data_IF_594606791635
#
_entry.id   IF_594606791635
#
_cell.length_a   1.000
_cell.length_b   1.000
_cell.length_c   1.000
_cell.angle_alpha   90.00
_cell.angle_beta   90.00
_cell.angle_gamma   90.00
#
_symmetry.space_group_name_H-M   'P 1'
#
loop_
_entity.id
_entity.type
_entity.pdbx_description
1 polymer ?
#
# COMPACT_ATOMS: atom_id res chain seq x y z
N UNK A 1 9.53 4.68 -6.99
CA UNK A 1 10.47 3.75 -5.89
C UNK A 1 10.08 2.63 -6.79
N UNK A 2 10.63 1.47 -6.32
CA UNK A 2 10.71 0.31 -6.96
C UNK A 2 10.21 -0.83 -5.16
N UNK A 3 9.77 -1.96 -5.64
CA UNK A 3 9.93 -3.18 -4.91
C UNK A 3 10.72 -3.45 -3.45
N UNK A 4 12.08 -3.18 -3.78
CA UNK A 4 13.10 -3.31 -2.97
C UNK A 4 13.11 -1.80 -2.35
N UNK A 5 13.10 -0.71 -2.87
CA UNK A 5 13.05 0.19 -2.11
C UNK A 5 11.59 0.62 -1.08
N UNK A 6 10.47 0.11 -2.02
CA UNK A 6 9.33 0.26 -0.96
C UNK A 6 9.83 -0.86 0.69
N UNK A 7 10.10 -2.00 0.43
CA UNK A 7 10.54 -2.96 1.45
C UNK A 7 11.45 -2.44 2.33
N UNK A 8 12.42 -1.81 1.71
CA UNK A 8 13.19 -1.17 2.97
C UNK A 8 12.85 0.29 3.68
N UNK A 9 12.16 1.02 3.21
CA UNK A 9 11.42 2.10 3.54
C UNK A 9 10.67 1.75 5.13
N UNK A 10 9.47 0.53 4.40
CA UNK A 10 8.77 -0.12 5.69
C UNK A 10 9.35 -0.49 6.68
N UNK A 11 10.75 -1.24 6.33
CA UNK A 11 11.11 -1.73 7.72
C UNK A 11 12.40 -1.17 8.72
N UNK A 12 12.58 0.38 7.63
CA UNK A 12 13.14 1.10 8.29
C UNK A 12 12.33 1.21 9.51
N UNK A 13 10.78 2.26 9.60
CA UNK A 13 10.31 2.20 10.73
C UNK A 13 10.29 1.42 12.12
N UNK A 14 10.19 1.94 12.92
CA UNK A 14 10.57 1.55 13.91
C UNK A 14 8.83 0.21 14.77
N UNK A 15 9.70 -0.68 14.72
CA UNK A 15 8.62 -2.04 15.10
C UNK A 15 7.60 -2.60 14.30
N UNK A 16 8.30 -2.33 12.48
CA UNK A 16 7.52 -2.73 11.84
C UNK A 16 7.86 -4.56 11.40
N UNK A 17 7.08 -5.17 11.15
CA UNK A 17 7.06 -6.61 10.76
C UNK A 17 6.55 -6.93 9.57
N UNK A 18 7.05 -8.04 8.39
CA UNK A 18 6.50 -8.40 7.21
C UNK A 18 5.66 -9.92 7.58
N UNK A 19 4.43 -9.72 6.84
CA UNK A 19 3.89 -10.57 6.79
C UNK A 19 3.54 -11.48 5.37
N UNK A 20 2.71 -12.58 5.55
CA UNK A 20 1.82 -13.42 4.33
C UNK A 20 0.54 -13.98 4.57
N UNK A 21 -0.17 -12.90 5.04
CA UNK A 21 -1.15 -13.28 6.61
C UNK A 21 -2.44 -13.52 5.33
N UNK A 22 -2.40 -13.84 4.02
CA UNK A 22 -3.49 -14.09 2.99
C UNK A 22 -3.11 -15.10 2.37
N UNK A 23 -2.10 -14.97 1.41
CA UNK A 23 -1.44 -16.02 0.26
C UNK A 23 0.09 -15.75 0.43
N UNK A 24 0.80 -16.70 -0.56
CA UNK A 24 2.27 -16.58 -0.91
C UNK A 24 2.71 -15.51 -1.32
N UNK A 25 1.91 -14.64 -1.71
CA UNK A 25 2.15 -13.54 -3.21
C UNK A 25 1.83 -11.60 -1.94
N UNK A 26 1.17 -12.44 -1.22
CA UNK A 26 0.31 -10.67 -0.40
C UNK A 26 1.46 -9.78 0.58
N UNK A 27 2.52 -9.47 -0.05
CA UNK A 27 3.06 -8.84 1.32
C UNK A 27 2.68 -7.78 2.39
N UNK A 28 2.23 -7.73 3.45
CA UNK A 28 1.83 -7.11 4.64
C UNK A 28 2.92 -6.50 5.21
N UNK A 29 2.52 -5.60 5.55
CA UNK A 29 3.82 -4.72 6.70
C UNK A 29 2.70 -4.31 8.03
N UNK A 30 3.19 -4.48 9.31
CA UNK A 30 2.35 -4.71 10.59
C UNK A 30 3.52 -4.21 11.02
N UNK A 31 2.73 -2.71 12.09
CA UNK A 31 3.37 -2.37 12.94
C UNK A 31 2.25 -2.80 14.76
N UNK A 32 3.20 -3.05 15.61
CA UNK A 32 2.51 -3.73 16.68
C UNK A 32 1.67 -4.64 16.32
N UNK A 33 1.54 -5.34 15.51
CA UNK A 33 0.42 -5.85 15.05
C UNK A 33 -0.30 -5.72 14.03
N UNK A 34 -0.58 -4.41 13.63
CA UNK A 34 -1.85 -4.20 13.09
C UNK A 34 -0.92 -3.84 11.45
N UNK A 35 -2.02 -3.88 10.69
CA UNK A 35 -1.61 -3.45 9.38
C UNK A 35 -1.72 -2.17 8.77
N UNK A 36 -1.06 -1.71 8.01
CA UNK A 36 -0.36 -0.15 7.59
C UNK A 36 -0.36 -0.22 6.00
N UNK A 37 0.61 -1.49 5.42
CA UNK A 37 0.61 -1.26 3.76
C UNK A 37 0.92 -2.64 3.86
N UNK A 38 0.40 -2.67 2.25
CA UNK A 38 0.21 -4.37 1.71
C UNK A 38 0.00 -4.06 0.46
N UNK A 39 1.11 -5.01 -0.61
CA UNK A 39 1.25 -5.22 -1.92
C UNK A 39 1.17 -6.19 -2.32
N UNK A 40 0.95 -6.82 -3.84
CA UNK A 40 1.53 -8.15 -4.38
C UNK A 40 2.66 -7.89 -5.12
N UNK A 41 2.91 -8.95 -5.11
CA UNK A 41 4.97 -8.94 -5.02
C UNK A 41 4.34 -9.72 -6.64
N UNK A 42 3.65 -10.40 -7.17
CA UNK A 42 3.09 -10.53 -8.70
C UNK A 42 2.49 -9.45 -9.57
N UNK A 43 2.29 -8.80 -8.96
CA UNK A 43 1.86 -7.17 -9.89
C UNK A 43 3.06 -6.34 -9.93
N UNK A 44 3.71 -6.40 -9.35
CA UNK A 44 5.51 -5.81 -9.40
C UNK A 44 6.32 -6.38 -10.55
N UNK A 45 5.88 -7.75 -10.60
CA UNK A 45 6.53 -8.90 -11.67
C UNK A 45 6.09 -8.60 -13.06
N UNK A 46 4.90 -8.24 -12.62
CA UNK A 46 3.89 -7.96 -13.84
C UNK A 46 3.85 -6.23 -14.36
N UNK A 47 4.54 -5.25 -13.92
CA UNK A 47 5.02 -4.10 -14.20
C UNK A 47 3.62 -3.42 -14.35
N UNK A 48 2.27 -3.61 -13.20
CA UNK A 48 1.35 -3.05 -12.91
C UNK A 48 1.34 -3.22 -10.97
N UNK A 49 2.61 -2.63 -10.31
CA UNK A 49 2.77 -2.35 -8.87
C UNK A 49 1.72 -1.27 -8.12
N UNK A 50 1.20 -1.74 -7.56
CA UNK A 50 0.25 -0.83 -6.43
C UNK A 50 0.16 -1.09 -5.12
N UNK A 51 -0.23 -0.60 -4.16
CA UNK A 51 -0.17 -0.56 -2.77
C UNK A 51 -1.40 0.13 -1.63
N UNK A 52 -1.97 -0.75 -1.02
CA UNK A 52 -2.82 -0.49 -0.03
C UNK A 52 -2.57 -0.04 1.12
N UNK A 53 -2.76 1.57 1.54
CA UNK A 53 -2.24 2.20 2.22
C UNK A 53 -3.70 2.43 3.53
N UNK A 54 -3.12 2.39 4.76
CA UNK A 54 -4.19 2.78 5.89
C UNK A 54 -4.16 4.85 5.80
N UNK A 55 -5.42 5.07 5.85
CA UNK A 55 -5.48 6.72 6.02
C UNK A 55 -6.49 6.73 6.83
N UNK A 56 -6.78 7.85 7.05
CA UNK A 56 -7.29 9.08 8.13
C UNK A 56 -8.81 8.86 6.99
N UNK A 57 -9.54 8.88 7.27
CA UNK A 57 -10.76 8.87 6.63
C UNK A 57 -11.05 10.04 5.81
N UNK A 58 -10.88 11.32 5.96
CA UNK A 58 -11.08 12.75 5.25
C UNK A 58 -9.73 12.63 4.68
N UNK A 59 -8.84 12.54 5.31
CA UNK A 59 -7.67 12.33 4.16
C UNK A 59 -7.70 11.57 2.91
N UNK A 60 -8.51 10.57 3.14
CA UNK A 60 -8.68 9.58 2.27
C UNK A 60 -9.75 10.17 0.89
N UNK A 61 -10.57 10.30 1.50
CA UNK A 61 -11.31 11.16 0.16
C UNK A 61 -10.70 12.58 -0.66
N UNK A 62 -9.90 13.31 -0.02
CA UNK A 62 -9.07 14.53 -0.45
C UNK A 62 -7.92 14.22 -1.52
N UNK A 63 -7.24 13.09 -0.92
CA UNK A 63 -6.49 12.27 -1.92
C UNK A 63 -6.77 11.38 -3.17
N UNK A 64 -7.96 11.05 -3.10
CA UNK A 64 -8.74 10.34 -4.37
C UNK A 64 -9.40 11.47 -4.91
N UNK A 65 -9.58 12.57 -4.38
CA UNK A 65 -10.34 13.72 -5.34
C UNK A 65 -9.01 14.60 -5.89
N UNK A 66 -8.24 14.77 -5.40
CA UNK A 66 -6.23 15.11 -5.73
C UNK A 66 -6.11 14.35 -7.06
N UNK A 67 -5.72 12.94 -7.35
CA UNK A 67 -5.09 12.06 -7.58
C UNK A 67 -5.92 10.89 -8.44
N UNK A 68 -5.42 10.91 -9.01
CA UNK A 68 -6.23 9.41 -10.56
C UNK A 68 -5.61 8.72 -10.09
N UNK A 69 -4.64 8.31 -9.16
CA UNK A 69 -3.43 6.99 -8.99
C UNK A 69 -4.37 6.60 -7.79
N UNK A 70 -4.88 7.43 -7.29
CA UNK A 70 -5.48 7.20 -5.79
C UNK A 70 -6.86 6.64 -5.43
N UNK A 71 -7.01 5.36 -5.14
CA UNK A 71 -8.40 4.40 -5.57
C UNK A 71 -8.95 3.97 -4.57
N UNK A 72 -9.89 3.77 -4.09
CA UNK A 72 -10.50 2.99 -2.89
C UNK A 72 -9.84 1.73 -2.41
N UNK A 73 -9.26 1.77 -1.19
CA UNK A 73 -8.84 0.31 -1.02
C UNK A 73 -9.32 -0.58 -1.71
N UNK A 74 -8.75 -1.63 -2.85
CA UNK A 74 -9.16 -2.77 -3.42
C UNK A 74 -8.41 -4.10 -2.01
N UNK A 75 -9.71 -4.98 -2.34
CA UNK A 75 -10.64 -5.64 -0.83
C UNK A 75 -10.20 -5.10 0.80
N UNK A 76 -10.33 -4.11 0.81
CA UNK A 76 -9.90 -3.21 2.41
C UNK A 76 -11.45 -2.24 2.37
N UNK A 77 -11.12 -2.12 3.45
CA UNK A 77 -12.51 -0.53 3.58
C UNK A 77 -11.84 0.30 2.99
N UNK A 78 -13.54 0.54 2.53
CA UNK A 78 -12.83 1.93 1.38
C UNK A 78 -12.97 3.45 2.20
N UNK A 79 -13.57 2.89 3.28
CA UNK A 79 -13.26 4.31 4.53
C UNK A 79 -11.70 4.39 4.85
N UNK A 80 -11.08 3.51 4.91
CA UNK A 80 -9.91 3.84 6.29
C UNK A 80 -8.39 3.05 5.13
N UNK A 81 -8.87 3.02 3.82
CA UNK A 81 -7.52 1.96 2.95
C UNK A 81 -7.71 3.18 1.62
N UNK A 82 -6.99 3.35 0.88
CA UNK A 82 -6.85 3.70 -0.59
C UNK A 82 -5.68 2.53 -0.94
N UNK A 83 -5.99 2.28 -2.14
CA UNK A 83 -5.05 2.01 -3.56
C UNK A 83 -4.37 2.94 -4.52
N UNK A 84 -2.46 2.66 -3.97
CA UNK A 84 -2.17 3.77 -4.73
C UNK A 84 -1.31 3.02 -5.90
N UNK A 85 -1.38 3.72 -7.22
CA UNK A 85 -0.91 2.84 -8.25
C UNK A 85 0.33 3.59 -8.81
N UNK A 86 1.38 2.36 -8.86
CA UNK A 86 2.68 3.40 -8.95
C UNK A 86 2.83 4.36 -10.67
N UNK A 87 3.33 5.24 -10.75
CA UNK A 87 3.79 5.58 -12.30
C UNK A 87 2.66 6.19 -12.76
N UNK A 88 1.46 6.57 -11.62
CA UNK A 88 0.77 7.51 -12.24
C UNK A 88 1.08 9.38 -11.73
N UNK A 89 -0.03 9.75 -11.32
CA UNK A 89 -0.04 11.32 -11.00
C UNK A 89 0.34 11.46 -9.72
N UNK A 90 1.07 10.41 -8.92
CA UNK A 90 1.34 10.57 -8.07
C UNK A 90 2.80 10.33 -7.64
N UNK A 91 3.55 11.37 -7.48
CA UNK A 91 5.45 11.11 -6.83
C UNK A 91 5.84 9.58 -6.47
N UNK A 92 6.43 8.65 -7.12
CA UNK A 92 6.63 7.42 -6.31
C UNK A 92 7.75 7.40 -5.15
#
# INVERSE_FOLDING_TARGET
>A
MNIQQLYEFCLSKKGVTEYFPFDEDTLVFKVGGKMFCLTSLSEWEKGTPSLNLKCDPERALELRAEYEAIEPGYHMSKIHWNTVRFHGDVSD
#
